data_IF_686304141013
#
_entry.id   IF_686304141013
#
_cell.length_a   1.000
_cell.length_b   1.000
_cell.length_c   1.000
_cell.angle_alpha   90.00
_cell.angle_beta   90.00
_cell.angle_gamma   90.00
#
_symmetry.space_group_name_H-M   'P 1'
#
loop_
_entity.id
_entity.type
_entity.pdbx_description
1 polymer ?
#
# COMPACT_ATOMS: atom_id res chain seq x y z
N UNK A 1 -5.27 1.54 -13.18
CA UNK A 1 -6.24 0.97 -12.63
C UNK A 1 -6.41 -0.84 -13.44
N UNK A 2 -6.20 -1.62 -13.29
CA UNK A 2 -6.25 -2.47 -14.02
C UNK A 2 -8.07 -2.94 -13.39
N UNK A 3 -8.80 -3.21 -14.67
CA UNK A 3 -9.73 -3.37 -14.69
C UNK A 3 -10.55 -4.98 -14.75
N UNK A 4 -9.35 -5.49 -14.17
CA UNK A 4 -9.67 -7.49 -14.30
C UNK A 4 -10.90 -7.33 -13.38
N UNK A 5 -12.13 -7.85 -13.52
CA UNK A 5 -13.09 -8.27 -12.91
C UNK A 5 -12.66 -9.51 -11.63
N UNK A 6 -12.13 -9.19 -10.73
CA UNK A 6 -11.90 -10.15 -9.53
C UNK A 6 -13.02 -9.79 -8.59
N UNK A 7 -13.65 -11.12 -8.21
CA UNK A 7 -14.65 -11.38 -7.40
C UNK A 7 -14.35 -10.56 -5.87
N UNK A 8 -15.27 -9.98 -5.56
CA UNK A 8 -14.87 -9.02 -4.05
C UNK A 8 -15.17 -10.36 -3.18
N UNK A 9 -14.04 -10.58 -2.04
CA UNK A 9 -14.18 -11.15 -1.28
C UNK A 9 -13.80 -10.38 0.05
N UNK A 10 -13.97 -11.55 1.39
CA UNK A 10 -13.61 -10.98 2.56
C UNK A 10 -12.05 -11.01 2.57
N UNK A 11 -11.85 -10.74 3.71
CA UNK A 11 -10.22 -10.82 4.32
C UNK A 11 -9.86 -12.59 4.04
N UNK A 12 -11.02 -13.51 4.66
CA UNK A 12 -10.78 -14.61 5.03
C UNK A 12 -10.95 -15.85 3.58
N UNK A 13 -11.06 -14.49 2.62
CA UNK A 13 -11.37 -15.48 1.28
C UNK A 13 -12.88 -15.82 0.66
N UNK A 14 -13.88 -15.40 2.10
CA UNK A 14 -15.62 -15.58 1.55
C UNK A 14 -15.91 -14.67 0.45
N UNK A 15 -16.70 -15.17 -0.88
CA UNK A 15 -17.14 -14.38 -1.83
C UNK A 15 -18.41 -13.40 -1.22
N UNK A 16 -18.04 -12.21 -1.35
CA UNK A 16 -19.39 -11.03 -0.56
C UNK A 16 -20.31 -10.62 -2.34
N UNK A 17 -21.99 -11.53 -1.27
CA UNK A 17 -23.20 -11.56 -2.26
C UNK A 17 -23.29 -9.98 -2.91
N UNK A 18 -23.16 -9.39 -1.42
CA UNK A 18 -23.84 -7.47 -1.52
C UNK A 18 -22.83 -6.61 -0.88
N UNK A 19 -22.55 -5.59 -1.41
CA UNK A 19 -21.92 -4.23 -0.86
C UNK A 19 -22.62 -3.06 -0.61
N UNK A 20 -23.16 -3.09 -0.65
CA UNK A 20 -24.29 -1.46 -0.78
C UNK A 20 -25.33 -1.40 0.05
N UNK A 21 -25.80 -2.94 0.58
CA UNK A 21 -26.69 -2.68 1.87
C UNK A 21 -25.96 -3.88 2.73
N UNK A 22 -26.64 -3.40 4.00
CA UNK A 22 -26.15 -3.69 5.22
C UNK A 22 -27.20 -5.03 6.12
N UNK A 23 -27.12 -5.93 6.91
CA UNK A 23 -27.94 -6.77 7.53
C UNK A 23 -28.50 -6.26 8.16
N UNK A 24 -30.02 -6.02 7.92
CA UNK A 24 -30.94 -5.69 9.11
C UNK A 24 -31.85 -6.22 9.71
N UNK A 25 -32.73 -6.44 10.33
CA UNK A 25 -34.37 -6.38 10.78
C UNK A 25 -35.67 -6.27 9.89
N UNK A 26 -35.18 -6.31 8.42
CA UNK A 26 -35.78 -5.63 7.40
C UNK A 26 -35.31 -4.37 6.85
N UNK A 27 -36.08 -3.81 5.78
CA UNK A 27 -35.29 -2.82 4.93
C UNK A 27 -35.42 -1.05 6.04
N UNK A 28 -36.12 -1.32 7.42
CA UNK A 28 -35.74 -0.02 7.70
C UNK A 28 -35.28 -0.74 9.30
N UNK A 29 -35.75 -1.78 9.42
CA UNK A 29 -34.81 -2.24 10.64
C UNK A 29 -33.45 -1.80 11.61
N UNK A 30 -33.28 -2.12 12.46
CA UNK A 30 -32.78 -1.73 13.19
C UNK A 30 -30.84 -2.54 12.44
N UNK A 31 -29.84 -2.75 12.52
CA UNK A 31 -28.71 -3.41 12.19
C UNK A 31 -28.33 -4.40 13.17
N UNK A 32 -28.31 -5.65 12.35
CA UNK A 32 -27.58 -6.73 13.50
C UNK A 32 -26.57 -7.12 13.42
N UNK A 33 -25.95 -7.11 14.14
CA UNK A 33 -24.35 -7.35 15.08
C UNK A 33 -23.83 -9.06 14.36
N UNK A 34 -24.75 -9.29 13.77
CA UNK A 34 -24.06 -10.51 13.12
C UNK A 34 -23.61 -10.59 11.81
N UNK A 35 -23.57 -9.38 11.26
CA UNK A 35 -23.27 -8.99 9.95
C UNK A 35 -21.30 -9.07 10.19
N UNK A 36 -20.94 -9.76 9.74
CA UNK A 36 -19.66 -10.26 10.16
C UNK A 36 -18.61 -9.30 8.88
N UNK A 37 -18.67 -9.27 7.80
CA UNK A 37 -18.56 -8.35 6.83
C UNK A 37 -18.84 -6.91 6.80
N UNK A 38 -19.71 -6.43 7.56
CA UNK A 38 -19.95 -4.67 7.99
C UNK A 38 -18.74 -4.65 8.78
N UNK A 39 -18.69 -5.49 10.08
CA UNK A 39 -17.22 -5.08 10.94
C UNK A 39 -16.37 -5.00 10.73
N UNK A 40 -15.81 -6.44 9.58
CA UNK A 40 -14.63 -6.34 9.13
C UNK A 40 -13.99 -5.04 8.22
N UNK A 41 -14.75 -4.72 7.30
CA UNK A 41 -14.65 -3.66 6.54
C UNK A 41 -14.68 -2.32 7.67
N UNK A 42 -15.24 -2.09 8.44
CA UNK A 42 -15.29 -0.73 9.30
C UNK A 42 -13.87 -1.14 10.12
N UNK A 43 -14.00 -2.00 11.11
CA UNK A 43 -12.94 -2.14 11.48
C UNK A 43 -11.38 -1.85 10.89
N UNK A 44 -11.21 -2.50 9.60
CA UNK A 44 -10.42 -2.66 8.37
C UNK A 44 -9.67 -0.76 8.22
N UNK A 45 -11.10 -0.56 8.14
CA UNK A 45 -10.57 1.26 7.72
C UNK A 45 -10.78 2.25 8.77
N UNK A 46 -10.70 1.94 9.95
CA UNK A 46 -10.84 2.32 11.58
C UNK A 46 -8.73 2.54 11.63
N UNK A 47 -8.04 1.44 11.32
CA UNK A 47 -6.73 1.00 11.26
C UNK A 47 -6.31 1.84 10.33
N UNK A 48 -6.45 2.12 9.63
CA UNK A 48 -6.08 2.46 7.88
C UNK A 48 -4.61 4.01 8.19
N UNK A 49 -5.06 4.57 9.43
CA UNK A 49 -4.24 5.50 9.72
C UNK A 49 -2.89 5.08 10.77
N UNK A 50 -2.32 5.28 9.96
CA UNK A 50 -0.77 5.09 10.43
C UNK A 50 -0.17 6.20 10.91
N UNK A 51 0.70 7.19 11.52
CA UNK A 51 0.87 8.13 12.45
C UNK A 51 2.15 8.65 11.11
N UNK A 52 2.18 9.82 10.88
CA UNK A 52 2.50 10.65 9.95
C UNK A 52 4.34 10.47 10.39
N UNK A 53 5.38 10.90 9.60
CA UNK A 53 6.65 11.33 9.61
C UNK A 53 6.90 12.55 10.17
N UNK A 54 7.60 12.87 10.98
CA UNK A 54 7.32 14.09 11.99
C UNK A 54 8.10 15.05 11.09
N UNK A 55 8.79 14.72 10.08
CA UNK A 55 8.89 16.03 8.87
C UNK A 55 9.22 15.22 7.63
N UNK A 56 8.66 16.14 6.68
CA UNK A 56 8.43 15.89 5.14
C UNK A 56 6.99 14.78 4.91
N UNK A 57 6.28 15.02 5.72
CA UNK A 57 4.98 14.63 5.64
C UNK A 57 4.68 14.36 4.14
N UNK A 58 4.56 15.10 3.50
CA UNK A 58 4.32 15.51 2.34
C UNK A 58 5.29 15.22 0.91
N UNK A 59 5.51 13.85 0.70
CA UNK A 59 6.96 13.81 -0.29
C UNK A 59 5.90 12.80 -1.50
N UNK A 60 6.34 12.27 -2.97
CA UNK A 60 6.62 11.13 -3.55
C UNK A 60 7.25 10.72 -3.92
N UNK A 61 7.31 9.45 -3.81
CA UNK A 61 8.25 8.13 -4.50
C UNK A 61 8.50 7.94 -5.87
N UNK A 62 9.48 7.66 -6.51
CA UNK A 62 9.87 7.32 -7.83
C UNK A 62 11.01 5.72 -7.58
N UNK A 63 10.65 4.94 -8.27
CA UNK A 63 11.35 4.04 -8.10
C UNK A 63 12.47 3.86 -9.56
N UNK A 64 14.17 3.87 -9.34
CA UNK A 64 14.72 3.97 -10.61
C UNK A 64 15.97 3.26 -10.68
N UNK A 65 16.52 3.12 -11.53
CA UNK A 65 18.32 2.55 -11.41
C UNK A 65 19.03 3.42 -11.87
N UNK A 66 19.87 4.14 -11.17
CA UNK A 66 21.38 4.90 -11.14
C UNK A 66 22.62 3.98 -11.66
N UNK A 67 22.87 4.81 -13.51
CA UNK A 67 24.26 4.14 -13.56
C UNK A 67 25.31 5.01 -13.53
N UNK A 68 26.28 4.93 -13.50
CA UNK A 68 27.32 5.38 -13.38
C UNK A 68 28.63 5.51 -14.38
N UNK A 69 28.71 6.77 -15.25
CA UNK A 69 28.93 6.85 -16.48
C UNK A 69 30.57 7.28 -16.25
N UNK A 70 30.93 8.23 -15.29
CA UNK A 70 32.35 8.50 -15.37
C UNK A 70 32.63 8.11 -13.77
N UNK A 71 34.02 7.70 -13.38
CA UNK A 71 35.13 7.60 -12.51
C UNK A 71 35.83 8.74 -12.10
N UNK A 72 35.65 9.72 -11.42
CA UNK A 72 36.39 10.76 -10.91
C UNK A 72 36.97 10.56 -9.31
N UNK A 73 38.41 10.08 -9.64
CA UNK A 73 38.76 9.90 -7.86
C UNK A 73 38.99 11.06 -7.62
N UNK A 74 38.40 11.55 -6.63
CA UNK A 74 38.23 12.99 -5.85
C UNK A 74 38.50 11.74 -4.27
N UNK A 75 39.67 12.08 -2.97
CA UNK A 75 39.73 11.67 -2.44
C UNK A 75 39.25 11.33 -1.18
N UNK A 76 39.01 10.36 -0.46
CA UNK A 76 38.28 10.47 0.77
C UNK A 76 37.13 9.62 0.60
N UNK A 77 37.03 7.96 0.39
CA UNK A 77 36.74 7.19 1.41
C UNK A 77 34.63 7.56 1.58
N UNK A 78 34.30 6.96 0.86
CA UNK A 78 32.85 6.27 0.89
C UNK A 78 32.60 5.33 -0.02
N UNK A 79 33.21 4.27 0.25
CA UNK A 79 33.55 2.91 -1.43
C UNK A 79 32.03 2.30 -1.40
N UNK A 80 31.53 2.37 -2.42
CA UNK A 80 30.93 1.66 -3.61
C UNK A 80 32.20 1.66 -4.58
N UNK A 81 33.24 -0.11 -4.00
CA UNK A 81 34.08 -0.24 -4.73
C UNK A 81 33.76 -0.54 -6.61
N UNK A 82 34.14 -0.15 -7.62
CA UNK A 82 33.67 -0.61 -8.90
C UNK A 82 34.51 -1.85 -9.93
N UNK A 83 34.09 -2.43 -10.42
CA UNK A 83 34.45 -3.80 -11.34
C UNK A 83 32.99 -3.97 -12.19
N UNK A 84 31.57 -3.29 -12.25
CA UNK A 84 30.46 -3.88 -13.28
C UNK A 84 29.99 -2.48 -13.33
N UNK A 85 29.40 -2.43 -14.22
CA UNK A 85 27.91 -1.53 -14.48
C UNK A 85 27.02 -1.77 -13.30
N UNK A 86 26.53 -1.57 -12.18
CA UNK A 86 26.16 -2.02 -11.09
C UNK A 86 24.99 -0.81 -11.24
N UNK A 87 23.52 -1.72 -11.73
CA UNK A 87 22.67 -1.05 -11.46
C UNK A 87 22.15 -1.00 -10.39
N UNK A 88 22.54 -0.19 -9.33
CA UNK A 88 21.81 0.44 -8.25
C UNK A 88 20.42 1.10 -7.93
N UNK A 89 19.36 -0.15 -7.72
CA UNK A 89 17.96 0.40 -7.50
C UNK A 89 17.87 1.58 -6.16
N UNK A 90 17.60 2.41 -6.94
CA UNK A 90 17.42 4.18 -5.86
C UNK A 90 15.91 4.08 -5.73
N UNK A 91 15.51 4.48 -4.35
CA UNK A 91 14.17 4.83 -4.25
C UNK A 91 14.02 6.31 -3.07
N UNK A 92 13.77 7.38 -3.94
CA UNK A 92 13.63 8.54 -3.97
C UNK A 92 12.52 8.93 -3.31
N UNK A 93 12.13 9.61 -2.22
CA UNK A 93 10.84 10.24 -1.42
C UNK A 93 10.98 11.61 -1.87
#
# INVERSE_FOLDING_TARGET
MNKEKEVLTTDAGIPVSDNQNLLGAGARGPLLMQDFYLNEKVAHSHQEFIPQRVVNAKSSGAYGTVTTTNYTQVGNLLRFLPVLPQLCKVYRT
#
